data_IF_831069486356
#
_entry.id   IF_831069486356
#
_cell.length_a   1.000
_cell.length_b   1.000
_cell.length_c   1.000
_cell.angle_alpha   90.00
_cell.angle_beta   90.00
_cell.angle_gamma   90.00
#
_symmetry.space_group_name_H-M   'P 1'
#
loop_
_entity.id
_entity.type
_entity.pdbx_description
1 polymer ?
#
# COMPACT_ATOMS: atom_id res chain seq x y z
N UNK A 1 -24.43 -5.19 4.46
CA UNK A 1 -23.71 -4.66 4.43
C UNK A 1 -23.01 -4.28 5.97
N UNK A 2 -23.43 -4.72 7.54
CA UNK A 2 -22.53 -5.16 8.21
C UNK A 2 -21.54 -6.00 8.61
N UNK A 3 -22.63 -7.38 8.22
CA UNK A 3 -22.02 -8.92 8.14
C UNK A 3 -20.68 -8.55 7.18
N UNK A 4 -20.66 -8.05 6.06
CA UNK A 4 -19.19 -8.07 5.21
C UNK A 4 -18.36 -7.13 5.89
N UNK A 5 -18.33 -6.49 6.37
CA UNK A 5 -17.46 -5.64 7.61
C UNK A 5 -16.88 -6.46 8.49
N UNK A 6 -17.94 -6.81 9.74
CA UNK A 6 -17.45 -7.79 10.59
C UNK A 6 -16.51 -9.23 10.45
N UNK A 7 -17.01 -9.40 9.04
CA UNK A 7 -16.31 -10.77 8.57
C UNK A 7 -14.70 -10.26 8.02
N UNK A 8 -14.80 -8.90 7.36
CA UNK A 8 -13.39 -8.79 7.36
C UNK A 8 -12.41 -8.34 8.53
N UNK A 9 -13.41 -7.76 9.40
CA UNK A 9 -12.63 -7.30 11.00
C UNK A 9 -12.26 -8.80 11.45
N UNK A 10 -12.91 -9.93 11.42
CA UNK A 10 -12.81 -10.96 12.30
C UNK A 10 -11.53 -11.83 11.54
N UNK A 11 -11.52 -11.97 9.86
CA UNK A 11 -10.36 -12.52 9.22
C UNK A 11 -9.40 -11.72 9.53
N UNK A 12 -8.92 -10.23 9.78
CA UNK A 12 -7.95 -9.45 10.07
C UNK A 12 -7.59 -10.18 11.39
N UNK A 13 -8.44 -10.02 12.57
CA UNK A 13 -8.22 -10.25 13.48
C UNK A 13 -7.21 -11.63 13.74
N UNK A 14 -8.04 -12.95 12.91
CA UNK A 14 -7.30 -14.25 13.02
C UNK A 14 -6.16 -14.55 12.23
N UNK A 15 -5.93 -13.90 10.73
CA UNK A 15 -4.24 -13.31 10.26
C UNK A 15 -3.65 -13.46 11.39
N UNK A 16 -3.90 -11.84 12.41
CA UNK A 16 -3.07 -11.03 12.56
C UNK A 16 -2.56 -12.32 14.16
N UNK A 17 -3.38 -12.66 14.98
CA UNK A 17 -3.41 -13.34 15.88
C UNK A 17 -2.38 -14.54 15.53
N UNK A 18 -2.56 -15.34 14.49
CA UNK A 18 -1.80 -16.51 14.17
C UNK A 18 -0.30 -15.99 13.81
N UNK A 19 -0.21 -15.05 13.13
CA UNK A 19 1.25 -14.49 12.72
C UNK A 19 2.03 -14.25 14.00
N UNK A 20 0.99 -14.13 15.55
CA UNK A 20 2.11 -13.51 16.84
C UNK A 20 2.95 -14.49 17.03
N UNK A 21 4.72 -13.96 16.62
CA UNK A 21 5.59 -14.51 17.31
C UNK A 21 5.85 -15.36 15.82
N UNK A 22 5.31 -15.69 14.67
CA UNK A 22 5.79 -15.97 13.66
C UNK A 22 6.08 -14.76 11.98
N UNK A 23 5.62 -14.24 12.60
CA UNK A 23 5.77 -12.70 11.44
C UNK A 23 6.21 -11.46 12.28
N UNK A 24 7.52 -11.05 11.90
CA UNK A 24 7.71 -9.73 12.53
C UNK A 24 6.29 -8.21 11.84
N UNK A 25 6.85 -8.65 10.78
CA UNK A 25 4.90 -7.42 10.39
C UNK A 25 3.90 -8.43 9.41
N UNK A 26 2.51 -7.60 9.96
CA UNK A 26 1.56 -8.67 9.01
C UNK A 26 0.97 -7.08 8.08
N UNK A 27 0.99 -7.08 6.94
CA UNK A 27 0.14 -5.45 6.01
C UNK A 27 -1.19 -6.42 5.92
N UNK A 28 -2.40 -5.62 6.27
CA UNK A 28 -3.69 -5.05 6.43
C UNK A 28 -4.38 -4.37 5.25
N UNK A 29 -4.35 -5.02 3.97
CA UNK A 29 -5.01 -4.33 2.63
C UNK A 29 -5.90 -5.08 2.07
N UNK A 30 -7.02 -4.48 0.64
CA UNK A 30 -7.23 -4.96 -0.05
C UNK A 30 -7.07 -5.15 -1.36
N UNK A 31 -7.77 -5.87 -1.81
CA UNK A 31 -6.87 -6.24 -3.10
C UNK A 31 -6.81 -5.34 -4.19
N UNK A 32 -7.42 -4.01 -3.87
CA UNK A 32 -7.51 -2.99 -5.04
C UNK A 32 -6.65 -2.05 -4.06
N UNK A 33 -6.04 -2.41 -3.09
CA UNK A 33 -5.46 -1.17 -2.37
C UNK A 33 -4.40 -1.59 -1.77
N UNK A 34 -2.89 -1.32 -2.56
CA UNK A 34 -1.77 -1.91 -2.49
C UNK A 34 -0.66 -0.51 -2.26
N UNK A 35 -0.44 -0.73 -0.67
CA UNK A 35 1.02 0.16 -0.37
C UNK A 35 2.49 0.49 -0.72
N UNK A 36 2.41 1.33 -1.52
CA UNK A 36 3.45 1.38 -2.47
C UNK A 36 4.33 2.17 -1.99
N UNK A 37 5.93 1.85 -1.46
CA UNK A 37 6.84 3.02 -1.10
C UNK A 37 7.17 3.81 -2.28
N UNK A 38 7.91 5.21 -1.90
CA UNK A 38 8.04 5.83 -2.86
C UNK A 38 9.83 6.04 -3.46
N UNK A 39 10.25 5.62 -2.47
CA UNK A 39 11.96 5.33 -1.99
C UNK A 39 12.70 4.12 -1.57
N UNK A 40 11.62 3.02 -1.55
CA UNK A 40 12.33 1.85 -1.01
C UNK A 40 11.53 0.86 -1.95
N UNK A 41 12.40 -0.66 -2.05
CA UNK A 41 11.85 -1.36 -2.57
C UNK A 41 11.51 -2.73 -2.36
N UNK A 42 11.03 -2.58 -0.79
CA UNK A 42 10.05 -3.37 -0.06
C UNK A 42 9.74 -2.49 1.25
N UNK A 43 8.73 -3.24 1.58
CA UNK A 43 8.10 -3.07 3.18
C UNK A 43 8.73 -2.88 4.28
N UNK A 44 10.27 -3.56 4.29
CA UNK A 44 10.91 -3.77 5.36
C UNK A 44 11.52 -2.44 5.53
N UNK A 45 12.63 -1.97 4.51
CA UNK A 45 13.40 -0.74 4.46
C UNK A 45 12.34 0.46 4.84
N UNK A 46 11.23 0.30 3.91
CA UNK A 46 10.33 1.51 4.92
C UNK A 46 10.16 1.51 6.04
N UNK A 47 9.27 0.52 6.71
CA UNK A 47 9.47 0.31 8.16
C UNK A 47 10.44 1.01 9.12
N UNK A 48 11.72 0.50 8.59
CA UNK A 48 13.22 0.86 8.94
C UNK A 48 13.68 2.11 9.05
N UNK A 49 13.22 3.01 7.76
CA UNK A 49 13.25 4.24 8.04
C UNK A 49 12.37 5.08 8.85
N UNK A 50 10.71 4.50 8.66
CA UNK A 50 9.99 5.15 9.77
C UNK A 50 9.95 5.55 11.16
N UNK A 51 10.52 3.95 11.65
CA UNK A 51 11.26 3.65 13.18
C UNK A 51 12.23 4.84 12.76
N UNK A 52 13.65 4.32 12.28
CA UNK A 52 14.26 5.56 12.32
C UNK A 52 13.72 7.27 12.66
N UNK A 53 13.25 7.77 11.87
CA UNK A 53 12.44 9.10 12.13
C UNK A 53 11.80 9.06 12.65
N UNK A 54 10.88 8.08 13.40
CA UNK A 54 10.14 8.09 15.01
C UNK A 54 10.56 8.26 15.72
N UNK A 55 11.84 7.74 16.28
CA UNK A 55 12.78 7.32 17.58
C UNK A 55 13.56 9.01 17.37
N UNK A 56 14.14 9.38 16.43
CA UNK A 56 14.97 11.19 16.04
C UNK A 56 13.66 12.20 16.53
N UNK A 57 12.39 11.67 16.14
CA UNK A 57 10.97 12.74 16.77
C UNK A 57 10.67 12.55 17.98
N UNK A 58 11.17 11.73 18.99
CA UNK A 58 10.44 10.90 20.59
C UNK A 58 11.27 12.53 21.37
N UNK A 59 10.41 13.09 21.98
CA UNK A 59 10.80 14.55 22.45
C UNK A 59 10.93 14.08 23.91
N UNK A 60 10.53 12.31 24.10
CA UNK A 60 11.17 11.82 25.65
C UNK A 60 11.84 10.73 25.27
N UNK A 61 12.94 10.56 24.76
CA UNK A 61 14.34 9.13 25.09
C UNK A 61 13.94 8.06 26.06
N UNK A 62 13.28 8.79 27.05
CA UNK A 62 12.66 7.41 28.29
C UNK A 62 11.74 6.99 27.95
N UNK A 63 11.01 7.23 27.18
CA UNK A 63 9.60 6.58 26.87
C UNK A 63 9.71 5.09 25.99
N UNK A 64 8.92 4.53 27.02
CA UNK A 64 9.03 2.71 26.45
C UNK A 64 8.42 2.55 25.53
N UNK A 65 7.60 3.44 24.83
CA UNK A 65 6.47 3.35 24.15
C UNK A 65 7.23 2.62 22.11
N UNK A 66 6.14 2.16 21.47
CA UNK A 66 7.32 1.15 20.71
C UNK A 66 6.15 1.35 19.40
N UNK A 67 6.53 1.40 18.40
CA UNK A 67 5.54 1.36 17.21
C UNK A 67 4.90 -0.14 17.34
N UNK A 68 3.62 -0.34 17.16
CA UNK A 68 2.88 -1.61 16.94
C UNK A 68 2.39 -1.51 15.67
N UNK A 69 2.14 -0.02 15.30
CA UNK A 69 0.99 -0.25 13.31
C UNK A 69 1.81 0.92 12.95
N UNK A 70 2.04 0.61 11.81
CA UNK A 70 2.27 1.76 10.51
C UNK A 70 0.85 2.27 9.62
N UNK A 71 0.47 3.02 9.72
CA UNK A 71 -0.49 3.87 9.04
C UNK A 71 -0.46 4.20 8.10
N UNK A 72 -0.54 3.90 6.96
CA UNK A 72 -0.62 4.32 5.19
C UNK A 72 -1.92 5.07 4.97
N UNK A 73 -1.55 6.17 4.39
CA UNK A 73 -2.89 7.28 3.60
C UNK A 73 -3.11 6.69 2.03
N UNK A 74 -4.07 6.57 2.22
CA UNK A 74 -4.92 6.25 0.41
C UNK A 74 -5.38 7.10 -0.58
N UNK A 75 -5.10 6.89 -1.48
CA UNK A 75 -5.52 7.66 -2.59
C UNK A 75 -6.18 7.18 -3.77
N UNK A 76 -7.02 7.45 -4.61
CA UNK A 76 -7.57 6.65 -5.44
C UNK A 76 -6.57 7.19 -7.13
N UNK A 77 -6.11 5.94 -7.34
CA UNK A 77 -5.94 5.97 -8.44
C UNK A 77 -6.79 6.01 -9.62
N UNK A 78 -7.24 6.28 -10.89
CA UNK A 78 -8.81 6.34 -11.60
C UNK A 78 -8.42 6.61 -13.19
N UNK A 79 -7.13 6.80 -13.37
CA UNK A 79 -7.16 7.29 -15.18
C UNK A 79 -5.90 7.01 -16.02
N UNK A 80 -6.11 5.93 -16.73
CA UNK A 80 -4.79 6.14 -17.49
C UNK A 80 -3.94 7.47 -17.59
N UNK A 81 -2.83 8.16 -17.37
CA UNK A 81 -2.18 9.16 -18.39
C UNK A 81 -2.61 9.64 -19.77
N UNK A 82 -2.93 10.63 -20.37
CA UNK A 82 -3.05 10.84 -21.42
C UNK A 82 -1.53 10.28 -22.56
N UNK A 83 -2.13 10.15 -23.60
CA UNK A 83 -1.24 9.82 -24.44
C UNK A 83 0.29 10.24 -24.91
N UNK A 84 0.57 11.73 -24.52
CA UNK A 84 1.63 12.47 -24.45
C UNK A 84 2.50 11.93 -23.18
N UNK A 85 1.70 12.00 -22.29
CA UNK A 85 2.43 11.80 -20.89
C UNK A 85 3.03 10.19 -21.00
N UNK A 86 1.95 9.37 -21.16
CA UNK A 86 1.73 7.65 -21.08
C UNK A 86 3.57 7.92 -21.90
N UNK A 87 3.65 8.07 -23.06
CA UNK A 87 4.60 7.92 -23.99
C UNK A 87 6.12 8.41 -23.26
N UNK A 88 6.13 9.53 -22.68
CA UNK A 88 6.69 9.89 -21.63
C UNK A 88 7.60 8.68 -20.39
N UNK A 89 6.34 8.23 -19.99
CA UNK A 89 6.18 7.21 -19.08
C UNK A 89 7.34 6.06 -19.48
N UNK A 90 6.76 5.71 -20.60
CA UNK A 90 7.16 4.60 -21.48
C UNK A 90 8.55 4.43 -21.97
N UNK A 91 9.03 5.68 -21.94
CA UNK A 91 10.09 5.98 -22.09
C UNK A 91 11.17 6.01 -21.04
N UNK A 92 11.10 6.69 -19.64
CA UNK A 92 11.53 6.75 -18.63
C UNK A 92 11.71 5.53 -18.16
N UNK A 93 10.18 4.46 -18.10
CA UNK A 93 10.64 2.75 -17.18
C UNK A 93 10.56 2.13 -18.29
N UNK A 94 11.32 2.38 -19.50
CA UNK A 94 11.98 1.25 -20.34
C UNK A 94 10.37 -0.05 -20.69
N UNK A 95 9.35 0.49 -20.82
CA UNK A 95 8.05 -0.21 -21.39
C UNK A 95 7.99 -0.39 -22.49
N UNK A 96 8.13 -1.53 -23.03
CA UNK A 96 7.66 -1.71 -24.73
C UNK A 96 6.36 -2.16 -24.61
N UNK A 97 6.10 -2.20 -26.41
CA UNK A 97 4.45 -2.11 -26.22
C UNK A 97 4.27 -3.86 -25.99
N UNK A 98 5.27 -4.50 -25.86
CA UNK A 98 5.07 -5.81 -25.47
C UNK A 98 4.48 -5.43 -23.90
N UNK A 99 5.64 -4.95 -23.28
CA UNK A 99 5.00 -4.91 -21.92
C UNK A 99 4.01 -4.42 -21.60
N UNK A 100 3.28 -3.06 -21.67
CA UNK A 100 1.88 -2.84 -22.38
C UNK A 100 0.81 -3.41 -22.46
N UNK A 101 0.99 -4.53 -23.32
CA UNK A 101 0.22 -5.19 -24.04
C UNK A 101 -0.03 -6.24 -22.51
N UNK A 102 0.65 -6.87 -21.63
CA UNK A 102 1.02 -7.62 -20.83
C UNK A 102 -0.02 -7.21 -19.83
N UNK A 103 0.43 -5.91 -19.61
CA UNK A 103 -0.55 -4.86 -18.09
C UNK A 103 -1.90 -4.97 -18.73
N UNK A 104 -2.13 -4.68 -19.89
CA UNK A 104 -4.00 -4.91 -20.63
C UNK A 104 -4.21 -6.27 -20.21
N UNK A 105 -3.60 -7.43 -20.18
CA UNK A 105 -4.34 -8.72 -20.67
C UNK A 105 -4.24 -9.52 -19.40
N UNK A 106 -3.59 -8.39 -18.42
CA UNK A 106 -3.54 -8.64 -17.33
C UNK A 106 -4.46 -8.08 -16.17
N UNK A 107 -4.96 -7.25 -16.51
CA UNK A 107 -5.99 -6.17 -15.69
C UNK A 107 -4.35 -5.61 -14.78
N UNK A 108 -3.48 -5.32 -15.32
CA UNK A 108 -2.83 -4.70 -13.97
C UNK A 108 -2.65 -3.18 -13.78
N UNK A 109 -3.72 -2.98 -13.47
CA UNK A 109 -4.11 -1.38 -13.14
C UNK A 109 -3.47 -0.85 -12.23
N UNK A 110 -2.42 -1.43 -10.98
CA UNK A 110 -1.46 -0.47 -10.95
C UNK A 110 -0.53 -0.29 -11.73
N UNK A 111 -0.19 -0.60 -12.50
CA UNK A 111 1.02 -0.19 -13.70
C UNK A 111 0.42 0.81 -15.37
N UNK A 112 -0.93 1.16 -15.01
CA UNK A 112 -1.80 1.73 -15.96
C UNK A 112 -2.48 3.05 -15.64
N UNK A 113 -3.00 2.98 -14.55
CA UNK A 113 -4.08 4.15 -14.06
C UNK A 113 -2.98 4.41 -12.88
N UNK A 114 -2.38 5.59 -13.38
CA UNK A 114 -1.33 6.42 -12.52
C UNK A 114 -2.00 7.80 -12.48
N UNK A 115 -2.77 8.15 -12.81
CA UNK A 115 -3.32 9.28 -12.68
C UNK A 115 -4.34 9.29 -11.08
N UNK A 116 -4.00 9.71 -10.27
CA UNK A 116 -4.65 9.74 -8.56
C UNK A 116 -5.10 11.19 -8.54
N UNK A 117 -5.94 11.23 -7.10
CA UNK A 117 -6.41 12.52 -6.62
C UNK A 117 -5.31 13.17 -5.89
N UNK A 118 -5.47 14.41 -6.41
CA UNK A 118 -4.11 15.31 -5.38
C UNK A 118 -3.74 14.63 -3.75
N UNK A 119 -5.42 14.87 -3.34
CA UNK A 119 -5.26 14.83 -1.70
C UNK A 119 -5.36 13.26 -1.41
N UNK A 120 -4.56 12.91 -0.47
CA UNK A 120 -5.22 11.47 0.53
C UNK A 120 -6.37 11.20 1.11
N UNK A 121 -6.85 10.62 1.54
CA UNK A 121 -7.80 10.28 2.76
C UNK A 121 -7.75 10.37 3.67
N UNK A 122 -7.02 11.55 4.56
CA UNK A 122 -6.30 11.80 5.93
C UNK A 122 -7.23 11.34 6.70
N UNK A 123 -7.04 10.47 8.33
CA UNK A 123 -7.88 10.15 9.01
C UNK A 123 -9.22 8.73 8.50
N UNK A 124 -9.10 8.57 7.31
CA UNK A 124 -10.03 8.07 6.98
C UNK A 124 -9.49 6.49 5.81
N UNK A 125 -10.29 6.68 4.82
CA UNK A 125 -9.71 5.23 3.83
C UNK A 125 -7.74 5.35 4.11
N UNK A 126 -7.73 4.19 5.14
CA UNK A 126 -6.25 3.96 4.60
C UNK A 126 -5.62 2.73 5.02
N UNK A 127 -4.52 2.30 5.01
CA UNK A 127 -4.19 0.96 5.59
C UNK A 127 -2.67 1.06 6.11
N UNK A 128 -2.72 -0.19 7.06
CA UNK A 128 -1.73 -0.14 7.75
C UNK A 128 -0.75 -1.75 7.82
N UNK A 129 0.01 -1.17 8.59
CA UNK A 129 1.21 -2.80 8.35
C UNK A 129 1.40 -3.08 10.19
N UNK A 130 1.27 -3.59 10.39
CA UNK A 130 1.36 -4.23 11.94
C UNK A 130 2.27 -5.19 12.67
N UNK A 131 2.61 -5.19 14.08
CA UNK A 131 3.42 -5.70 14.56
C UNK A 131 1.76 -6.56 15.51
N UNK A 132 2.23 -7.95 14.99
CA UNK A 132 0.65 -9.02 15.30
C UNK A 132 1.47 -9.02 17.02
N UNK A 133 2.24 -9.03 17.56
CA UNK A 133 2.50 -8.85 18.98
C UNK A 133 2.23 -7.48 20.04
N UNK A 134 1.78 -6.83 19.20
CA UNK A 134 1.86 -5.23 19.82
C UNK A 134 0.30 -4.65 19.80
N UNK A 135 -0.52 -5.26 18.81
CA UNK A 135 -1.62 -5.24 18.75
C UNK A 135 -2.52 -6.49 19.46
N UNK A 136 -3.84 -5.50 19.59
CA UNK A 136 -4.92 -6.64 20.33
C UNK A 136 -6.47 -6.56 19.29
N UNK A 137 -6.82 -5.68 18.58
CA UNK A 137 -7.96 -5.33 17.61
C UNK A 137 -7.49 -4.77 16.59
N UNK A 138 -6.78 -5.44 15.94
CA UNK A 138 -6.73 -4.32 14.59
C UNK A 138 -8.02 -4.11 13.56
N UNK A 139 -8.38 -3.41 12.98
CA UNK A 139 -9.31 -3.31 12.34
C UNK A 139 -9.23 -3.05 10.05
N UNK A 140 -9.77 -2.80 9.63
CA UNK A 140 -9.97 -2.57 8.27
C UNK A 140 -8.80 -1.56 7.70
N UNK A 141 -8.97 -0.55 8.44
CA UNK A 141 -8.64 0.81 8.04
C UNK A 141 -7.21 1.06 9.09
N UNK A 142 -7.41 0.69 10.60
CA UNK A 142 -6.27 1.08 11.52
C UNK A 142 -5.95 -0.27 12.90
N UNK A 143 -5.53 0.25 13.82
CA UNK A 143 -5.41 -0.74 15.00
C UNK A 143 -6.76 0.15 15.87
N UNK A 144 -7.39 -0.63 16.22
CA UNK A 144 -8.71 0.02 17.16
C UNK A 144 -8.23 -0.28 19.02
N UNK A 145 -6.81 -1.40 19.49
CA UNK A 145 -6.39 -1.47 20.51
C UNK A 145 -4.86 -1.84 20.41
N UNK A 146 -4.42 -1.26 21.32
CA UNK A 146 -3.24 -1.60 21.13
C UNK A 146 -2.71 -2.54 22.63
N UNK A 147 -1.39 -3.66 22.92
CA UNK A 147 -1.13 -3.81 23.71
C UNK A 147 -0.44 -2.67 24.93
N UNK A 148 0.02 -2.66 25.74
CA UNK A 148 0.67 -1.76 26.37
C UNK A 148 1.92 -1.61 26.13
N UNK A 149 2.26 -0.39 25.93
CA UNK A 149 3.32 0.66 25.24
C UNK A 149 3.37 0.29 23.78
N UNK A 150 2.57 0.07 22.93
CA UNK A 150 2.43 0.32 21.74
C UNK A 150 1.52 1.14 21.25
N UNK A 151 2.03 2.13 20.26
CA UNK A 151 1.58 3.10 19.58
C UNK A 151 1.01 3.21 18.22
N UNK A 152 0.77 3.69 17.76
CA UNK A 152 0.71 4.08 16.25
C UNK A 152 1.66 5.42 15.42
N UNK A 153 1.65 4.96 14.42
CA UNK A 153 2.38 6.31 13.03
C UNK A 153 1.88 6.19 11.93
N UNK A 154 1.44 7.42 11.78
CA UNK A 154 1.37 7.77 10.00
C UNK A 154 2.07 7.57 9.11
N UNK A 155 2.55 7.44 8.65
CA UNK A 155 3.61 7.18 7.57
C UNK A 155 3.56 8.63 7.04
N UNK A 156 4.81 9.06 6.41
CA UNK A 156 4.61 10.38 5.75
C UNK A 156 4.17 10.23 4.37
N UNK A 157 3.66 11.03 3.33
CA UNK A 157 3.09 10.62 2.04
C UNK A 157 4.19 10.68 1.55
N UNK A 158 5.41 11.34 1.55
CA UNK A 158 6.88 11.03 0.76
C UNK A 158 7.47 10.28 0.94
N UNK A 159 7.44 9.26 2.05
CA UNK A 159 8.14 7.95 1.78
C UNK A 159 7.15 6.85 1.12
N UNK A 160 5.93 6.67 1.69
CA UNK A 160 4.64 5.68 1.08
C UNK A 160 3.48 6.12 0.86
N UNK A 161 2.28 5.70 0.24
CA UNK A 161 1.11 6.13 -0.07
C UNK A 161 0.54 4.33 -0.67
N UNK A 162 -1.28 4.91 -0.07
CA UNK A 162 -1.83 2.91 -0.47
C UNK A 162 -2.21 3.86 -1.90
N UNK A 163 -2.14 2.99 -3.08
CA UNK A 163 -2.90 3.00 -4.35
C UNK A 163 -4.22 2.63 -4.50
N UNK A 164 -5.22 2.61 -4.50
CA UNK A 164 -6.51 2.40 -4.01
C UNK A 164 -7.12 2.70 -5.91
N UNK A 165 -6.81 1.51 -6.59
CA UNK A 165 -7.00 1.21 -8.07
C UNK A 165 -8.74 1.41 -7.79
N UNK A 166 -9.33 2.73 -7.92
CA UNK A 166 -10.99 2.83 -7.79
C UNK A 166 -11.39 3.91 -8.97
N UNK A 167 -12.11 3.75 -9.76
CA UNK A 167 -12.86 5.01 -10.47
C UNK A 167 -13.67 5.97 -9.55
N UNK A 168 -13.57 6.95 -9.75
CA UNK A 168 -14.39 7.87 -8.74
C UNK A 168 -14.84 9.11 -10.00
N UNK A 169 -15.69 9.44 -9.75
CA UNK A 169 -16.39 10.58 -11.19
C UNK A 169 -16.23 11.73 -10.53
N UNK A 170 -14.82 12.10 -9.99
CA UNK A 170 -14.58 13.43 -9.90
C UNK A 170 -13.30 13.68 -10.45
N UNK A 171 -13.62 14.43 -11.93
CA UNK A 171 -12.79 14.96 -12.53
C UNK A 171 -12.14 16.13 -12.22
N UNK A 172 -11.43 16.41 -11.67
CA UNK A 172 -10.48 17.64 -10.62
C UNK A 172 -9.23 17.81 -11.63
N UNK A 173 -9.34 19.47 -12.17
CA UNK A 173 -7.94 19.83 -12.59
C UNK A 173 -6.97 19.87 -11.39
N UNK A 174 -6.60 19.09 -10.38
CA UNK A 174 -6.08 19.10 -9.38
C UNK A 174 -5.03 17.50 -9.32
N UNK A 175 -5.39 16.68 -10.61
CA UNK A 175 -5.18 15.02 -10.13
C UNK A 175 -3.83 15.05 -10.76
N UNK A 176 -3.12 14.31 -9.72
CA UNK A 176 -1.63 13.96 -10.15
C UNK A 176 -0.86 12.79 -10.60
N UNK A 177 -0.24 12.89 -11.86
CA UNK A 177 0.38 11.63 -12.81
C UNK A 177 1.50 11.27 -11.37
N UNK A 178 1.13 10.24 -11.43
CA UNK A 178 2.28 9.22 -10.38
C UNK A 178 2.66 7.62 -10.71
N UNK A 179 3.57 7.66 -11.41
CA UNK A 179 4.11 6.02 -12.09
C UNK A 179 5.01 5.71 -11.05
N UNK A 180 5.08 5.93 -9.59
CA UNK A 180 5.83 5.31 -8.43
C UNK A 180 5.93 3.21 -8.33
N UNK A 181 4.49 3.05 -9.40
CA UNK A 181 4.24 1.63 -9.14
C UNK A 181 5.20 1.16 -10.17
N UNK A 182 5.51 1.69 -11.21
CA UNK A 182 6.29 1.19 -12.32
C UNK A 182 7.25 0.51 -12.24
N UNK A 183 8.21 1.12 -11.08
CA UNK A 183 9.34 0.90 -10.14
C UNK A 183 9.23 -0.89 -10.14
N UNK A 184 8.09 -1.59 -9.55
CA UNK A 184 7.68 -3.05 -9.25
C UNK A 184 7.89 -3.55 -10.70
N UNK A 185 7.64 -3.43 -12.02
CA UNK A 185 7.01 -3.86 -13.05
C UNK A 185 7.73 -5.16 -13.40
N UNK A 186 8.82 -4.80 -13.44
CA UNK A 186 10.00 -6.21 -13.61
C UNK A 186 10.23 -7.52 -12.98
N UNK A 187 9.78 -6.82 -11.43
CA UNK A 187 9.82 -8.43 -10.26
C UNK A 187 8.51 -8.78 -10.18
N UNK A 188 7.69 -8.22 -10.54
CA UNK A 188 6.46 -8.38 -10.42
C UNK A 188 6.02 -9.29 -12.10
N UNK A 189 6.02 -8.74 -13.34
CA UNK A 189 5.83 -9.69 -14.61
C UNK A 189 6.53 -11.17 -14.58
N UNK A 190 7.59 -11.52 -14.23
CA UNK A 190 7.58 -13.25 -14.34
C UNK A 190 6.91 -13.39 -13.20
N UNK A 191 6.71 -13.18 -12.30
CA UNK A 191 5.56 -13.84 -10.83
C UNK A 191 4.20 -13.96 -11.48
N UNK A 192 3.58 -12.90 -12.22
CA UNK A 192 2.13 -13.16 -13.04
C UNK A 192 2.42 -14.18 -14.15
N UNK A 193 3.13 -14.32 -15.03
CA UNK A 193 3.57 -15.26 -16.24
C UNK A 193 3.73 -16.32 -16.00
N UNK A 194 4.61 -16.42 -14.22
CA UNK A 194 4.44 -17.81 -14.22
C UNK A 194 3.35 -18.30 -13.48
N UNK A 195 2.40 -17.64 -12.61
CA UNK A 195 1.34 -17.74 -12.10
C UNK A 195 0.26 -18.50 -13.25
N UNK A 196 0.14 -17.19 -14.13
CA UNK A 196 -0.71 -17.78 -14.68
C UNK A 196 -0.58 -19.07 -16.12
N UNK A 197 0.85 -19.19 -15.64
CA UNK A 197 1.54 -20.75 -16.53
C UNK A 197 0.31 -21.98 -16.22
N UNK A 198 0.53 -21.88 -14.61
CA UNK A 198 -0.20 -23.00 -13.66
C UNK A 198 -1.48 -23.32 -13.60
N UNK A 199 -2.21 -22.25 -14.40
CA UNK A 199 -3.86 -22.49 -14.78
C UNK A 199 -3.89 -23.22 -16.05
N UNK A 200 -2.77 -23.45 -17.07
CA UNK A 200 -3.36 -23.64 -18.36
C UNK A 200 -2.23 -25.15 -18.70
N UNK A 201 -1.92 -25.54 -17.30
CA UNK A 201 -1.06 -26.58 -17.36
C UNK A 201 -2.07 -27.71 -16.43
#
# INVERSE_FOLDING_TARGET
SEIHYQGQVLAINDCVYRNKGVSKYVAIHDTDEIIIPNNHDNWGDLIDQVNKDYDQQKQNPQSHEKLGTYIVESTFFQDRPNASVWSAIKQNYSISDQVERLFENYSLTVFTDLVRLQNAFVGGRQKSIVRPEMVLFPDVHTTITHRPSATDVTVRQSLALVHHQRKYSSSSPTDIVEATSLRFKDKMLPLVNETYSMFFT
#
